data_IF_068247328479
#
_entry.id   IF_068247328479
#
_cell.length_a   1.000
_cell.length_b   1.000
_cell.length_c   1.000
_cell.angle_alpha   90.00
_cell.angle_beta   90.00
_cell.angle_gamma   90.00
#
_symmetry.space_group_name_H-M   'P 1'
#
loop_
_entity.id
_entity.type
_entity.pdbx_description
1 polymer ?
#
# COMPACT_ATOMS: atom_id res chain seq x y z
N UNK A 1 4.20 13.42 12.84
CA UNK A 1 3.97 12.60 11.80
C UNK A 1 2.34 12.25 11.39
N UNK A 2 1.92 13.36 11.22
CA UNK A 2 0.44 13.23 10.90
C UNK A 2 0.10 12.81 9.89
N UNK A 3 1.41 13.18 9.05
CA UNK A 3 0.94 13.32 7.29
C UNK A 3 0.42 11.95 6.51
N UNK A 4 2.02 10.55 6.81
CA UNK A 4 1.25 9.93 6.52
C UNK A 4 1.01 8.84 7.53
N UNK A 5 0.03 8.81 8.38
CA UNK A 5 -0.50 8.39 8.82
C UNK A 5 -1.89 7.65 8.11
N UNK A 6 -2.68 8.79 7.56
CA UNK A 6 -3.74 8.07 6.56
C UNK A 6 -3.43 7.11 5.84
N UNK A 7 -2.89 7.90 5.02
CA UNK A 7 -1.93 6.87 3.99
C UNK A 7 -1.56 5.17 4.56
N UNK A 8 -0.70 5.33 5.69
CA UNK A 8 -0.88 4.15 5.92
C UNK A 8 -2.12 3.30 6.43
N UNK A 9 -3.11 4.09 6.91
CA UNK A 9 -3.79 3.73 7.67
C UNK A 9 -4.96 2.95 6.41
N UNK A 10 -4.83 3.44 5.21
CA UNK A 10 -5.94 3.34 4.02
C UNK A 10 -4.84 1.77 3.69
N UNK A 11 -3.57 1.64 3.36
CA UNK A 11 -2.76 0.79 2.89
C UNK A 11 -3.23 -0.33 3.97
N UNK A 12 -3.38 0.11 5.79
CA UNK A 12 -3.20 -1.44 6.68
C UNK A 12 -4.16 -1.97 5.87
N UNK A 13 -5.83 -1.00 5.79
CA UNK A 13 -7.33 -1.45 5.45
C UNK A 13 -7.64 -2.31 3.93
N UNK A 14 -6.54 -2.18 2.90
CA UNK A 14 -6.57 -2.92 1.83
C UNK A 14 -5.53 -3.86 2.12
N UNK A 15 -5.10 -4.47 3.18
CA UNK A 15 -4.16 -5.42 3.28
C UNK A 15 -2.85 -5.68 2.66
N UNK A 16 -2.80 -4.14 2.07
CA UNK A 16 -1.06 -4.44 1.58
C UNK A 16 -0.22 -4.25 2.72
N UNK A 17 -0.02 -3.29 4.06
CA UNK A 17 0.73 -3.02 5.01
C UNK A 17 0.16 -3.30 6.69
N UNK A 18 1.42 -4.17 7.08
CA UNK A 18 1.21 -4.14 8.37
C UNK A 18 1.49 -3.31 9.33
N UNK A 19 0.44 -2.95 10.30
CA UNK A 19 0.99 -1.94 11.31
C UNK A 19 1.86 -2.58 12.24
N UNK A 20 3.54 -2.03 12.21
CA UNK A 20 4.39 -2.27 12.96
C UNK A 20 4.38 -2.57 14.76
N UNK A 21 3.23 -2.57 14.94
CA UNK A 21 2.81 -2.76 16.34
C UNK A 21 1.98 -4.17 16.70
N UNK A 22 1.88 -4.45 15.49
CA UNK A 22 1.09 -5.98 15.41
C UNK A 22 1.71 -6.97 15.26
N UNK A 23 2.51 -7.33 16.44
CA UNK A 23 3.34 -8.86 16.57
C UNK A 23 2.59 -9.89 17.02
N UNK A 24 3.07 -10.90 16.79
CA UNK A 24 2.20 -12.57 17.36
C UNK A 24 0.81 -12.47 16.93
N UNK A 25 -0.45 -13.30 17.01
CA UNK A 25 -1.40 -13.71 16.71
C UNK A 25 -1.94 -12.69 15.56
N UNK A 26 -1.93 -10.98 16.16
CA UNK A 26 -2.74 -10.25 15.57
C UNK A 26 -1.92 -10.20 14.02
N UNK A 27 -0.33 -10.10 14.31
CA UNK A 27 0.53 -10.59 12.85
C UNK A 27 -0.02 -11.50 12.11
N UNK A 28 -0.30 -12.90 12.76
CA UNK A 28 -0.55 -14.02 11.87
C UNK A 28 -1.90 -13.61 10.93
N UNK A 29 -2.85 -12.97 12.24
CA UNK A 29 -4.41 -12.84 10.98
C UNK A 29 -3.53 -12.00 9.83
N UNK A 30 -3.12 -10.77 10.30
CA UNK A 30 -3.38 -9.65 9.10
C UNK A 30 -2.54 -10.49 7.82
N UNK A 31 -1.32 -11.12 8.41
CA UNK A 31 -0.71 -11.82 7.20
C UNK A 31 -1.53 -12.76 6.23
N UNK A 32 -1.93 -13.95 6.91
CA UNK A 32 -3.56 -14.53 6.50
C UNK A 32 -4.40 -14.03 5.32
N UNK A 33 -4.62 -12.40 6.17
CA UNK A 33 -5.36 -11.46 4.64
C UNK A 33 -4.67 -10.65 3.79
N UNK A 34 -3.62 -10.27 4.12
CA UNK A 34 -2.83 -10.14 3.22
C UNK A 34 -2.66 -11.53 1.93
N UNK A 35 -2.23 -12.68 2.41
CA UNK A 35 -2.29 -14.01 1.12
C UNK A 35 -3.63 -14.05 0.69
N UNK A 36 -4.57 -13.51 1.59
CA UNK A 36 -6.23 -13.79 0.67
C UNK A 36 -6.09 -12.74 -0.10
N UNK A 37 -5.89 -11.04 -0.25
CA UNK A 37 -5.85 -9.95 -1.10
C UNK A 37 -5.25 -10.74 -2.17
N UNK A 38 -3.66 -10.54 -2.07
CA UNK A 38 -2.96 -11.57 -2.94
C UNK A 38 -3.49 -12.51 -3.94
N UNK A 39 -4.01 -13.96 -3.52
CA UNK A 39 -4.77 -14.99 -3.93
C UNK A 39 -5.77 -14.61 -4.85
N UNK A 40 -6.98 -13.32 -4.35
CA UNK A 40 -7.68 -12.99 -5.27
C UNK A 40 -7.34 -12.07 -6.29
N UNK A 41 -6.43 -11.58 -6.11
CA UNK A 41 -5.54 -10.50 -7.02
C UNK A 41 -5.36 -11.54 -8.03
N UNK A 42 -4.41 -12.69 -8.16
CA UNK A 42 -3.90 -13.88 -8.62
C UNK A 42 -4.83 -14.28 -9.64
N UNK A 43 -6.36 -14.77 -9.03
CA UNK A 43 -7.20 -15.49 -9.38
C UNK A 43 -8.18 -14.31 -10.49
N UNK A 44 -8.38 -13.39 -10.49
CA UNK A 44 -8.50 -11.91 -11.32
C UNK A 44 -7.67 -12.31 -12.57
N UNK A 45 -6.41 -12.08 -12.18
CA UNK A 45 -5.44 -12.19 -13.54
C UNK A 45 -5.61 -13.49 -14.01
N UNK A 46 -5.87 -14.13 -13.61
CA UNK A 46 -6.44 -15.53 -14.69
C UNK A 46 -7.72 -15.52 -14.77
N UNK A 47 -8.50 -14.73 -14.30
CA UNK A 47 -10.21 -14.95 -15.31
C UNK A 47 -9.97 -14.15 -16.18
N UNK A 48 -9.64 -12.81 -16.18
CA UNK A 48 -9.20 -11.89 -17.09
C UNK A 48 -8.82 -12.02 -18.22
N UNK A 49 -7.88 -13.31 -17.94
CA UNK A 49 -6.73 -14.14 -19.08
C UNK A 49 -7.15 -15.23 -19.92
N UNK A 50 -8.31 -15.59 -19.07
CA UNK A 50 -9.10 -16.90 -19.96
C UNK A 50 -9.78 -15.77 -20.43
N UNK A 51 -10.66 -14.63 -20.20
CA UNK A 51 -11.80 -14.21 -21.36
C UNK A 51 -10.75 -13.75 -22.46
N UNK A 52 -9.64 -13.05 -22.23
CA UNK A 52 -8.58 -12.63 -22.90
C UNK A 52 -8.67 -13.25 -24.49
N UNK A 53 -8.16 -15.39 -24.15
CA UNK A 53 -8.17 -16.20 -25.02
C UNK A 53 -9.30 -17.18 -25.68
N UNK A 54 -10.17 -17.09 -24.49
CA UNK A 54 -11.29 -18.11 -24.94
C UNK A 54 -12.17 -17.56 -25.76
N UNK A 55 -12.72 -15.95 -25.29
CA UNK A 55 -13.86 -14.74 -25.65
C UNK A 55 -13.38 -14.02 -26.81
N UNK A 56 -13.78 -14.21 -27.93
CA UNK A 56 -13.57 -13.09 -28.96
C UNK A 56 -14.99 -12.25 -28.99
N UNK A 57 -15.05 -11.72 -28.27
CA UNK A 57 -16.16 -10.61 -28.52
C UNK A 57 -15.27 -8.77 -28.89
N UNK A 58 -16.38 -8.59 -29.36
CA UNK A 58 -16.00 -7.10 -30.11
C UNK A 58 -14.52 -6.37 -29.59
N UNK A 59 -14.03 -6.11 -30.69
CA UNK A 59 -12.67 -5.54 -30.65
C UNK A 59 -12.64 -4.13 -29.32
N UNK A 60 -14.20 -3.62 -29.19
CA UNK A 60 -13.81 -3.01 -27.83
C UNK A 60 -13.92 -3.59 -26.49
N UNK A 61 -14.43 -5.10 -26.55
CA UNK A 61 -14.61 -6.08 -25.06
C UNK A 61 -12.94 -6.48 -24.68
N UNK A 62 -12.55 -6.61 -26.12
CA UNK A 62 -10.84 -6.71 -26.19
C UNK A 62 -10.50 -5.75 -25.25
N UNK A 63 -10.14 -4.37 -25.64
CA UNK A 63 -9.56 -3.50 -25.29
C UNK A 63 -10.33 -2.90 -23.39
N UNK A 64 -11.14 -3.11 -22.84
CA UNK A 64 -11.75 -2.99 -21.88
C UNK A 64 -10.94 -4.09 -21.30
N UNK A 65 -10.98 -5.39 -21.44
CA UNK A 65 -10.33 -6.46 -20.71
C UNK A 65 -8.86 -6.45 -20.48
N UNK A 66 -8.02 -6.04 -21.76
CA UNK A 66 -6.98 -5.92 -21.52
C UNK A 66 -6.19 -4.78 -20.63
N UNK A 67 -7.01 -3.69 -20.97
CA UNK A 67 -6.82 -2.54 -19.68
C UNK A 67 -7.16 -2.84 -18.17
N UNK A 68 -8.16 -3.32 -18.13
CA UNK A 68 -8.02 -4.23 -16.88
C UNK A 68 -7.10 -4.83 -16.25
N UNK A 69 -6.68 -6.01 -17.05
CA UNK A 69 -5.65 -7.14 -16.99
C UNK A 69 -4.01 -6.33 -16.30
N UNK A 70 -4.04 -5.19 -17.56
CA UNK A 70 -2.62 -4.58 -17.23
C UNK A 70 -2.35 -3.77 -15.89
N UNK A 71 -3.85 -2.91 -15.95
CA UNK A 71 -4.43 -2.28 -14.40
C UNK A 71 -3.79 -3.37 -12.93
N UNK A 72 -4.43 -4.54 -13.08
CA UNK A 72 -4.34 -5.33 -11.86
C UNK A 72 -2.90 -5.77 -11.98
N UNK A 73 -2.01 -6.27 -12.95
CA UNK A 73 -0.41 -6.73 -13.01
C UNK A 73 -0.14 -5.05 -12.69
N UNK A 74 -0.38 -3.81 -13.19
CA UNK A 74 0.60 -2.84 -12.01
C UNK A 74 0.16 -2.86 -10.85
N UNK A 75 -0.78 -2.93 -10.19
CA UNK A 75 -1.14 -3.21 -8.61
C UNK A 75 -0.24 -4.26 -8.38
N UNK A 76 -0.46 -5.40 -8.57
CA UNK A 76 0.57 -6.49 -8.12
C UNK A 76 1.97 -5.91 -8.03
N UNK A 77 2.73 -5.29 -8.97
CA UNK A 77 3.74 -4.70 -9.26
C UNK A 77 3.98 -3.87 -7.68
N UNK A 78 3.16 -3.17 -7.35
CA UNK A 78 3.20 -2.23 -6.43
C UNK A 78 3.08 -3.05 -4.68
N UNK A 79 2.54 -3.99 -4.65
CA UNK A 79 2.26 -4.62 -4.05
C UNK A 79 3.43 -5.59 -3.33
N UNK A 80 4.30 -5.80 -4.40
CA UNK A 80 5.64 -6.88 -4.59
C UNK A 80 6.67 -5.67 -3.95
N UNK A 81 6.48 -4.35 -4.39
CA UNK A 81 7.30 -3.26 -4.37
C UNK A 81 7.28 -3.04 -2.27
N UNK A 82 5.76 -2.61 -2.24
CA UNK A 82 5.59 -2.50 -1.11
C UNK A 82 6.61 -3.43 0.16
N UNK A 83 6.01 -4.56 -0.12
CA UNK A 83 6.53 -5.65 1.05
C UNK A 83 7.79 -5.90 0.46
N UNK A 84 8.86 -6.37 -0.58
CA UNK A 84 9.97 -6.70 -0.36
C UNK A 84 10.97 -4.90 0.16
N UNK A 85 10.27 -3.79 0.38
CA UNK A 85 10.81 -3.11 0.55
C UNK A 85 10.04 -2.18 2.08
N UNK A 86 9.53 -3.13 2.73
CA UNK A 86 8.91 -3.03 3.75
C UNK A 86 10.09 -2.53 5.09
N UNK A 87 11.14 -3.21 4.67
CA UNK A 87 12.23 -3.05 6.30
C UNK A 87 12.61 -1.55 5.85
N UNK A 88 12.92 -1.11 4.57
CA UNK A 88 13.44 0.05 4.20
C UNK A 88 12.31 1.60 4.38
N UNK A 89 11.24 1.01 3.86
CA UNK A 89 10.00 2.04 4.53
C UNK A 89 10.35 2.17 5.71
N UNK A 90 10.03 1.30 6.83
CA UNK A 90 9.76 1.88 8.21
C UNK A 90 10.99 2.27 8.75
N UNK A 91 12.85 1.67 8.51
CA UNK A 91 13.26 2.49 8.57
C UNK A 91 13.16 4.02 8.52
N UNK A 92 12.92 4.56 6.91
CA UNK A 92 13.33 5.68 6.60
C UNK A 92 11.86 6.35 7.72
N UNK A 93 11.07 6.17 7.64
CA UNK A 93 9.54 6.71 8.94
C UNK A 93 10.46 6.35 10.26
N UNK A 94 11.20 5.48 10.86
CA UNK A 94 12.06 5.82 11.92
C UNK A 94 12.58 7.21 11.97
N UNK A 95 13.43 7.29 11.11
CA UNK A 95 14.65 7.75 10.74
C UNK A 95 13.80 9.73 10.50
N UNK A 96 13.12 9.92 9.77
CA UNK A 96 12.06 10.92 9.60
C UNK A 96 11.36 11.38 11.02
N UNK A 97 11.01 10.56 12.07
CA UNK A 97 10.86 10.30 13.55
C UNK A 97 11.83 10.74 14.32
N UNK A 98 13.25 10.04 13.75
CA UNK A 98 14.72 10.74 15.17
C UNK A 98 15.02 12.11 15.18
N UNK A 99 15.67 11.98 16.29
CA UNK A 99 16.40 13.31 16.40
C UNK A 99 17.37 14.36 15.46
N UNK A 100 17.21 13.80 14.34
CA UNK A 100 17.92 14.70 13.06
C UNK A 100 17.04 15.75 12.77
N UNK A 101 15.08 15.38 12.61
CA UNK A 101 14.28 15.98 12.14
C UNK A 101 13.35 16.32 13.25
N UNK A 102 13.66 16.28 14.24
CA UNK A 102 12.91 16.81 15.68
C UNK A 102 13.07 18.12 15.94
N UNK A 103 11.99 18.91 15.73
CA UNK A 103 12.40 20.82 16.30
C UNK A 103 13.55 20.76 17.56
N UNK A 104 14.33 21.40 17.40
CA UNK A 104 15.32 22.06 18.44
C UNK A 104 15.25 22.57 18.96
N UNK A 105 14.41 24.22 18.83
CA UNK A 105 14.31 25.23 19.20
C UNK A 105 12.62 25.69 19.35
N UNK A 106 12.90 26.31 19.90
CA UNK A 106 10.76 26.82 20.19
C UNK A 106 10.71 27.20 19.17
N UNK A 107 11.04 28.34 18.39
CA UNK A 107 10.54 28.28 17.05
C UNK A 107 10.44 27.62 15.68
N UNK A 108 10.96 26.50 15.86
CA UNK A 108 10.89 25.06 14.85
C UNK A 108 9.50 24.53 15.63
N UNK A 109 9.52 24.34 16.60
CA UNK A 109 8.55 24.03 17.65
C UNK A 109 7.02 24.04 16.95
N UNK A 110 6.98 25.69 16.75
CA UNK A 110 5.76 26.46 16.33
C UNK A 110 5.80 26.73 15.17
N UNK A 111 6.52 26.07 14.52
CA UNK A 111 6.34 26.19 12.53
C UNK A 111 5.65 24.64 12.52
N UNK A 112 6.32 23.76 13.57
CA UNK A 112 6.09 22.06 13.11
C UNK A 112 4.68 21.86 13.75
N UNK A 113 4.40 22.87 14.74
CA UNK A 113 2.51 22.48 15.14
C UNK A 113 1.81 23.87 14.12
N UNK A 114 2.18 24.55 13.33
CA UNK A 114 1.68 25.32 12.80
C UNK A 114 1.19 24.47 11.83
N UNK A 115 2.19 23.96 11.04
CA UNK A 115 1.88 22.79 9.99
C UNK A 115 1.08 20.98 10.00
N UNK A 116 1.61 21.00 11.25
CA UNK A 116 0.49 19.58 11.81
C UNK A 116 -0.86 20.16 11.84
N UNK A 117 -1.29 21.48 12.36
CA UNK A 117 -2.54 21.60 12.74
C UNK A 117 -3.27 22.23 11.35
N UNK A 118 -2.33 22.14 10.10
CA UNK A 118 -3.19 22.64 8.85
C UNK A 118 -3.32 21.09 8.27
N UNK A 119 -2.47 19.81 8.49
CA UNK A 119 -2.55 18.54 7.90
C UNK A 119 -3.41 17.59 8.76
N UNK A 120 -4.07 18.21 9.67
CA UNK A 120 -5.05 17.13 10.60
C UNK A 120 -6.56 17.80 9.89
#
# INVERSE_FOLDING_TARGET
MAILKESFFALTCVGLWRPVDWRGIKGVFYNFYTLLVILSSVSFIFSESVELIFFNDGIFDFFNNSSMLITVIGMCGKITIVIKNRGTIIKMMKNFQGKTFSPRDQQEEIIHNNFNRIIR
#
